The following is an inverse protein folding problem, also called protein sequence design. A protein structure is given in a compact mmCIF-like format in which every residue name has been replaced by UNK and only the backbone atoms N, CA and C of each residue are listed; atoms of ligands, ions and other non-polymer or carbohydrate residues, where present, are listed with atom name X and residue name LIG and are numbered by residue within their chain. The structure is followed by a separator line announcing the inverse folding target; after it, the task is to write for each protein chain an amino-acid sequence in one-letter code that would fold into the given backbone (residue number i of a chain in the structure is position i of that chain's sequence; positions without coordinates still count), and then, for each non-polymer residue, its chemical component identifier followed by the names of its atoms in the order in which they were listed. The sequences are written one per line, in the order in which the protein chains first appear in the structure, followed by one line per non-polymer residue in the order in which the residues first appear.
data_IF_842236232364
#
_entry.id   IF_842236232364
#
_cell.length_a   1.000
_cell.length_b   1.000
_cell.length_c   1.000
_cell.angle_alpha   90.00
_cell.angle_beta   90.00
_cell.angle_gamma   90.00
#
_symmetry.space_group_name_H-M   'P 1'
#
loop_
_entity.id
_entity.type
_entity.pdbx_description
1 polymer ?
#
# COMPACT_ATOMS: atom_id res chain seq x y z
N UNK A 1 -41.92 26.49 -24.16
CA UNK A 1 -41.35 27.89 -23.79
C UNK A 1 -39.77 27.41 -23.89
N UNK A 2 -39.16 28.13 -24.94
CA UNK A 2 -37.59 27.81 -25.14
C UNK A 2 -36.87 28.45 -24.59
N UNK A 3 -35.77 28.71 -23.58
CA UNK A 3 -34.88 29.43 -23.34
C UNK A 3 -33.74 29.21 -23.85
N UNK A 4 -32.92 29.89 -24.65
CA UNK A 4 -31.57 29.17 -25.23
C UNK A 4 -30.29 30.25 -24.71
N UNK A 5 -29.69 29.68 -25.03
CA UNK A 5 -27.96 30.83 -24.82
C UNK A 5 -27.48 30.16 -25.72
N UNK A 6 -27.28 31.22 -26.62
CA UNK A 6 -26.67 31.46 -28.10
C UNK A 6 -25.06 30.94 -27.90
N UNK A 7 -24.62 31.29 -27.17
CA UNK A 7 -22.97 31.22 -27.03
C UNK A 7 -22.79 29.82 -26.60
N UNK A 8 -23.30 29.20 -25.84
CA UNK A 8 -23.27 27.36 -25.55
C UNK A 8 -24.30 26.55 -25.94
N UNK A 9 -24.98 26.96 -26.71
CA UNK A 9 -26.14 25.41 -27.29
C UNK A 9 -26.67 25.15 -26.51
N UNK A 10 -26.88 25.42 -24.76
CA UNK A 10 -27.48 24.87 -23.96
C UNK A 10 -28.89 25.41 -24.01
N UNK A 11 -29.96 24.56 -23.88
CA UNK A 11 -31.32 25.05 -23.92
C UNK A 11 -32.16 23.84 -22.69
N UNK A 12 -32.78 25.43 -22.24
CA UNK A 12 -34.13 25.01 -21.29
C UNK A 12 -35.04 25.04 -22.26
N UNK A 13 -36.06 23.31 -21.97
CA UNK A 13 -37.35 22.88 -22.43
C UNK A 13 -37.72 23.00 -21.25
N UNK A 14 -39.27 24.20 -21.36
CA UNK A 14 -40.66 23.68 -20.72
C UNK A 14 -41.43 23.48 -21.74
N UNK A 15 -42.33 22.32 -21.64
CA UNK A 15 -43.16 21.06 -22.81
C UNK A 15 -43.79 20.60 -21.88
N UNK A 16 -44.98 20.42 -21.53
CA UNK A 16 -45.98 19.30 -21.08
C UNK A 16 -45.82 18.97 -19.99
N UNK A 17 -45.91 20.22 -19.10
CA UNK A 17 -45.50 20.23 -17.42
C UNK A 17 -44.11 19.43 -16.96
N UNK A 18 -43.15 19.48 -18.28
CA UNK A 18 -41.37 18.75 -17.76
C UNK A 18 -40.43 20.12 -18.00
N UNK A 19 -39.61 20.18 -17.54
CA UNK A 19 -38.29 21.01 -17.55
C UNK A 19 -37.39 19.99 -17.44
N UNK A 20 -36.70 20.40 -18.92
CA UNK A 20 -35.62 19.81 -19.08
C UNK A 20 -34.28 20.83 -19.49
N UNK A 21 -33.24 20.45 -19.19
CA UNK A 21 -32.34 21.01 -19.21
C UNK A 21 -31.45 19.98 -20.66
N UNK A 22 -31.24 20.65 -21.77
CA UNK A 22 -30.54 19.98 -22.88
C UNK A 22 -28.81 20.32 -23.39
N UNK A 23 -28.13 19.85 -23.97
CA UNK A 23 -26.48 20.83 -24.08
C UNK A 23 -25.76 21.12 -22.64
N UNK A 24 -26.09 20.48 -21.33
CA UNK A 24 -25.20 21.33 -20.87
C UNK A 24 -24.41 19.48 -19.77
N UNK A 25 -23.34 20.33 -19.41
CA UNK A 25 -22.30 19.03 -19.06
C UNK A 25 -22.73 19.05 -17.45
N UNK A 26 -23.05 19.93 -17.00
CA UNK A 26 -23.21 20.50 -15.69
C UNK A 26 -24.43 21.13 -15.19
N UNK A 27 -24.93 20.72 -14.02
CA UNK A 27 -26.22 20.80 -13.16
C UNK A 27 -25.27 21.91 -11.97
N UNK A 28 -25.92 22.81 -11.72
CA UNK A 28 -25.33 22.93 -10.39
C UNK A 28 -26.29 24.24 -9.55
N UNK A 29 -26.56 23.78 -8.57
CA UNK A 29 -27.57 24.40 -7.78
C UNK A 29 -27.34 24.83 -6.67
N UNK A 30 -26.94 26.40 -6.58
CA UNK A 30 -25.94 26.96 -5.52
C UNK A 30 -26.79 28.23 -4.97
N UNK A 31 -26.71 29.00 -3.66
CA UNK A 31 -26.79 30.36 -3.32
C UNK A 31 -25.29 30.92 -3.62
N UNK A 32 -24.98 32.12 -3.36
CA UNK A 32 -24.38 33.00 -3.73
C UNK A 32 -22.41 32.52 -2.89
N UNK A 33 -23.55 31.96 -1.51
CA UNK A 33 -22.36 31.17 -0.53
C UNK A 33 -21.55 30.12 -0.32
N UNK A 34 -22.86 28.88 -1.29
CA UNK A 34 -22.70 27.63 -1.18
C UNK A 34 -23.40 26.81 -2.20
N UNK A 35 -22.98 26.12 -3.01
CA UNK A 35 -23.42 25.35 -3.70
C UNK A 35 -23.98 24.02 -2.58
N UNK A 36 -25.50 23.62 -3.41
CA UNK A 36 -26.43 22.64 -2.75
C UNK A 36 -26.59 21.35 -3.81
N UNK A 37 -25.98 21.55 -4.32
CA UNK A 37 -26.24 20.47 -6.05
C UNK A 37 -25.14 20.24 -6.73
N UNK A 38 -24.33 18.94 -7.39
CA UNK A 38 -23.53 19.51 -8.28
C UNK A 38 -23.39 17.65 -8.76
N UNK A 39 -24.49 17.49 -10.30
CA UNK A 39 -24.27 16.36 -10.78
C UNK A 39 -22.53 15.64 -11.18
N UNK A 40 -21.74 16.63 -11.48
CA UNK A 40 -20.43 16.20 -11.23
C UNK A 40 -19.77 15.34 -10.18
N UNK A 41 -20.69 16.19 -9.20
CA UNK A 41 -19.75 15.58 -7.05
C UNK A 41 -20.89 15.41 -6.83
N UNK A 42 -21.40 14.48 -6.93
CA UNK A 42 -22.85 14.48 -5.93
C UNK A 42 -22.47 14.24 -4.48
N UNK A 43 -22.80 14.78 -3.43
CA UNK A 43 -22.82 15.27 -2.62
C UNK A 43 -23.69 14.55 -1.90
N UNK A 44 -24.13 12.51 -1.31
CA UNK A 44 -24.43 11.70 -1.06
C UNK A 44 -24.10 11.35 0.65
N UNK A 45 -24.92 11.39 1.22
CA UNK A 45 -24.93 10.88 2.53
C UNK A 45 -25.02 9.02 2.31
N UNK A 46 -24.08 8.59 2.71
CA UNK A 46 -23.90 6.82 3.10
C UNK A 46 -24.92 6.63 3.96
N UNK A 47 -25.95 5.82 3.10
CA UNK A 47 -27.06 5.23 4.14
C UNK A 47 -26.49 4.10 5.09
N UNK A 48 -26.78 3.66 6.38
CA UNK A 48 -25.98 2.64 6.69
C UNK A 48 -26.48 1.07 6.23
N UNK A 49 -27.61 1.09 5.28
CA UNK A 49 -27.85 -0.20 4.57
C UNK A 49 -27.20 -0.37 3.59
N UNK A 50 -26.20 0.20 2.80
CA UNK A 50 -25.57 0.25 1.64
C UNK A 50 -24.27 -0.66 2.25
N UNK A 51 -23.93 -2.06 1.98
CA UNK A 51 -22.96 -2.99 2.19
C UNK A 51 -21.45 -2.75 2.01
N UNK A 52 -21.95 -2.58 -0.50
CA UNK A 52 -20.75 -2.21 -1.08
C UNK A 52 -20.69 -1.00 -1.89
N UNK A 53 -19.32 -0.05 -1.31
CA UNK A 53 -19.21 0.66 -2.71
C UNK A 53 -17.90 -0.23 -3.48
N UNK A 54 -18.28 0.62 -5.18
CA UNK A 54 -17.48 0.21 -5.84
C UNK A 54 -17.14 1.35 -6.70
N UNK A 55 -15.85 2.25 -7.03
CA UNK A 55 -15.63 3.11 -7.31
C UNK A 55 -14.21 2.90 -7.78
N UNK A 56 -13.58 3.63 -8.67
CA UNK A 56 -12.34 3.27 -9.24
C UNK A 56 -11.20 4.33 -8.77
N UNK A 57 -11.73 5.21 -7.48
CA UNK A 57 -10.60 5.94 -6.70
C UNK A 57 -11.62 6.30 -5.25
N UNK A 58 -11.04 5.83 -4.12
CA UNK A 58 -11.35 6.15 -3.17
C UNK A 58 -10.49 7.21 -2.10
N UNK A 59 -10.83 8.27 -2.08
CA UNK A 59 -10.01 9.25 -0.94
C UNK A 59 -11.07 9.16 0.46
N UNK A 60 -10.20 8.77 1.24
CA UNK A 60 -10.94 8.74 2.88
C UNK A 60 -9.73 9.38 4.13
N UNK A 61 -9.96 9.48 4.84
CA UNK A 61 -9.06 10.14 5.62
C UNK A 61 -8.65 8.56 6.79
N UNK A 62 -10.11 7.57 6.41
CA UNK A 62 -10.25 6.58 7.61
C UNK A 62 -10.67 5.39 6.66
N UNK A 63 -10.16 4.18 7.14
CA UNK A 63 -10.59 3.12 6.91
C UNK A 63 -10.33 2.27 7.90
N UNK A 64 -11.41 1.86 8.78
CA UNK A 64 -12.19 1.11 9.79
C UNK A 64 -12.86 -0.33 9.79
N UNK A 65 -12.72 -1.86 10.36
CA UNK A 65 -13.26 -2.85 10.70
C UNK A 65 -14.60 -2.00 11.44
N UNK A 66 -15.86 -2.91 11.51
CA UNK A 66 -16.82 -2.94 12.72
C UNK A 66 -16.43 -3.49 13.75
N UNK A 67 -16.44 -3.13 14.85
CA UNK A 67 -16.11 -3.58 15.94
C UNK A 67 -16.33 -4.97 16.30
N UNK A 68 -15.08 -5.71 16.55
CA UNK A 68 -15.23 -7.10 16.82
C UNK A 68 -15.10 -8.09 15.07
N UNK A 69 -14.92 -7.19 14.64
CA UNK A 69 -14.59 -7.80 13.34
C UNK A 69 -13.20 -7.31 12.12
N UNK A 70 -12.72 -7.92 11.03
CA UNK A 70 -11.80 -8.15 10.67
C UNK A 70 -12.06 -6.88 9.17
N UNK A 71 -10.55 -6.78 9.17
CA UNK A 71 -10.51 -5.32 7.91
C UNK A 71 -9.86 -6.43 7.04
N UNK A 72 -10.03 -6.52 5.80
CA UNK A 72 -9.49 -7.25 4.58
C UNK A 72 -9.53 -5.83 3.77
N UNK A 73 -8.10 -6.16 3.49
CA UNK A 73 -7.93 -5.64 2.11
C UNK A 73 -7.64 -6.15 0.93
N UNK A 74 -8.03 -6.51 0.01
CA UNK A 74 -7.21 -7.09 -1.00
C UNK A 74 -7.46 -6.19 -2.58
N UNK A 75 -5.49 -5.72 -2.50
CA UNK A 75 -5.44 -4.61 -3.41
C UNK A 75 -4.28 -5.39 -4.25
N UNK A 76 -3.94 -4.98 -5.64
CA UNK A 76 -3.02 -4.98 -6.19
C UNK A 76 -1.29 -4.85 -5.83
N UNK A 77 -1.74 -3.09 -5.55
CA UNK A 77 -0.50 -2.35 -4.88
C UNK A 77 -1.36 -1.61 -3.51
N UNK A 78 -0.23 -2.26 -2.24
CA UNK A 78 -0.83 -1.45 -1.15
C UNK A 78 0.77 -0.55 -0.47
N UNK A 79 0.22 0.53 -0.91
CA UNK A 79 1.41 1.47 0.00
C UNK A 79 0.98 2.21 1.36
N UNK A 80 1.84 2.28 2.14
CA UNK A 80 1.62 3.04 3.71
C UNK A 80 2.03 3.36 3.68
N UNK A 81 1.99 4.74 3.68
CA UNK A 81 2.97 5.61 4.08
C UNK A 81 2.02 6.99 5.29
N UNK A 82 3.04 7.26 6.44
CA UNK A 82 3.28 8.14 7.20
C UNK A 82 4.01 9.27 7.16
N UNK A 83 3.42 10.38 7.71
CA UNK A 83 4.22 11.53 7.81
C UNK A 83 5.41 11.83 9.15
N UNK A 84 4.33 11.12 10.44
CA UNK A 84 5.24 11.21 11.48
C UNK A 84 5.74 9.82 11.99
N UNK A 85 5.27 8.66 11.39
CA UNK A 85 5.44 7.05 11.66
C UNK A 85 4.47 6.19 11.86
N UNK A 86 5.05 4.53 11.32
CA UNK A 86 3.98 4.11 10.89
C UNK A 86 4.10 3.03 11.79
N UNK A 87 3.39 2.27 12.74
CA UNK A 87 3.01 1.65 13.68
C UNK A 87 2.41 0.30 12.92
N UNK A 88 2.69 -0.81 13.17
CA UNK A 88 1.44 -2.46 13.03
C UNK A 88 1.80 -2.62 14.33
N UNK A 89 0.83 -2.73 15.22
CA UNK A 89 0.39 -3.88 15.99
C UNK A 89 -0.18 -4.85 15.94
N UNK A 90 0.05 -6.24 16.06
CA UNK A 90 -0.83 -7.40 16.38
C UNK A 90 -0.10 -8.37 17.13
N UNK A 91 -0.97 -9.43 17.73
CA UNK A 91 -0.69 -10.79 18.25
C UNK A 91 0.53 -11.84 17.18
N UNK A 92 0.37 -11.50 16.13
CA UNK A 92 0.75 -12.46 14.62
C UNK A 92 0.90 -11.52 13.44
N UNK A 93 1.99 -10.96 12.98
CA UNK A 93 2.05 -10.48 11.82
C UNK A 93 2.71 -11.82 10.88
N UNK A 94 2.21 -11.71 10.01
CA UNK A 94 2.67 -12.99 8.66
C UNK A 94 2.93 -12.02 7.13
N UNK A 95 3.79 -11.66 6.87
CA UNK A 95 4.28 -10.80 5.76
C UNK A 95 4.67 -12.40 4.73
N UNK A 96 4.27 -11.95 3.32
CA UNK A 96 4.42 -12.94 2.73
C UNK A 96 4.54 -12.55 0.84
N UNK A 97 5.49 -12.26 0.51
CA UNK A 97 6.13 -11.75 -0.95
C UNK A 97 6.82 -12.78 -1.72
N UNK A 98 6.23 -12.87 -2.73
CA UNK A 98 7.04 -13.56 -4.33
C UNK A 98 8.01 -13.33 -4.40
N UNK A 99 8.57 -12.03 -4.52
CA UNK A 99 9.60 -11.51 -4.72
C UNK A 99 11.05 -11.03 -3.62
N UNK A 100 10.12 -10.31 -2.54
CA UNK A 100 10.72 -10.15 -1.60
C UNK A 100 9.90 -8.72 -0.48
N UNK A 101 10.45 -8.54 0.30
CA UNK A 101 9.81 -7.24 1.33
C UNK A 101 10.66 -6.57 1.67
N UNK A 102 11.04 -5.26 1.49
CA UNK A 102 12.00 -4.35 1.57
C UNK A 102 11.00 -3.37 2.88
N UNK A 103 11.89 -3.35 3.94
CA UNK A 103 11.82 -2.55 4.97
C UNK A 103 12.78 -1.20 4.86
N UNK A 104 12.63 -0.32 4.74
CA UNK A 104 13.63 1.05 4.49
C UNK A 104 13.24 1.41 5.66
N UNK A 105 14.07 2.58 6.06
CA UNK A 105 13.96 3.59 7.48
C UNK A 105 14.65 4.80 7.06
N UNK A 106 14.37 6.25 7.09
CA UNK A 106 15.34 7.03 7.53
C UNK A 106 16.85 6.87 8.23
N UNK A 107 17.45 7.93 8.14
CA UNK A 107 18.98 7.75 8.70
C UNK A 107 19.00 7.32 10.00
N UNK A 108 17.85 8.22 10.83
CA UNK A 108 17.73 8.05 12.15
C UNK A 108 16.90 6.91 12.22
N UNK A 109 16.26 6.32 11.68
CA UNK A 109 14.67 5.57 11.63
C UNK A 109 15.59 3.70 11.89
N UNK A 110 14.66 3.36 13.26
CA UNK A 110 15.23 2.30 13.60
C UNK A 110 14.03 1.08 13.53
N UNK A 111 14.41 -0.59 12.88
CA UNK A 111 13.54 -1.27 12.95
C UNK A 111 14.16 -2.37 13.88
N UNK A 112 13.08 -2.47 14.68
CA UNK A 112 13.28 -3.01 15.98
C UNK A 112 12.14 -4.59 15.87
N UNK A 113 12.82 -5.86 15.80
CA UNK A 113 11.69 -7.15 16.23
C UNK A 113 11.71 -7.31 17.39
N UNK A 114 11.18 -7.14 17.80
CA UNK A 114 10.69 -7.81 19.67
C UNK A 114 10.18 -8.95 19.41
N UNK A 115 10.14 -10.19 19.42
CA UNK A 115 9.37 -11.48 18.96
C UNK A 115 10.37 -12.33 20.00
N UNK A 116 9.73 -13.11 21.04
CA UNK A 116 10.19 -14.35 21.34
C UNK A 116 10.73 -15.55 20.68
N UNK A 117 10.56 -15.58 19.65
CA UNK A 117 10.76 -16.26 18.10
C UNK A 117 10.22 -15.82 17.05
N UNK A 118 11.63 -15.25 15.99
CA UNK A 118 11.51 -14.44 14.29
C UNK A 118 11.81 -16.25 13.37
N UNK A 119 10.86 -16.26 12.43
CA UNK A 119 10.72 -17.40 11.90
C UNK A 119 10.90 -16.46 10.17
N UNK A 120 11.65 -16.23 9.32
CA UNK A 120 12.33 -16.14 8.30
C UNK A 120 12.16 -17.14 7.36
N UNK A 121 11.59 -17.43 6.66
CA UNK A 121 11.47 -18.10 5.21
C UNK A 121 10.48 -19.58 6.27
N UNK A 122 9.60 -19.83 4.99
CA UNK A 122 9.44 -20.78 5.00
C UNK A 122 9.83 -22.47 4.60
N UNK A 123 10.88 -22.02 3.40
CA UNK A 123 11.16 -23.31 2.56
C UNK A 123 12.74 -22.83 2.34
N UNK A 124 13.77 -23.69 2.60
CA UNK A 124 15.28 -23.36 2.24
C UNK A 124 14.91 -23.65 0.61
N UNK A 125 14.63 -22.94 -0.01
CA UNK A 125 15.20 -22.27 -1.54
C UNK A 125 16.64 -22.21 -1.50
N UNK A 126 17.16 -23.08 -1.97
CA UNK A 126 19.07 -22.64 -2.64
C UNK A 126 18.90 -21.74 -3.19
N UNK A 127 19.53 -20.83 -3.44
CA UNK A 127 19.65 -19.83 -4.21
C UNK A 127 20.85 -21.02 -4.95
N UNK A 128 20.38 -21.16 -6.82
CA UNK A 128 21.22 -21.77 -6.77
C UNK A 128 22.92 -21.00 -7.37
N UNK A 129 23.84 -21.71 -6.68
CA UNK A 129 24.95 -21.76 -6.34
C UNK A 129 25.42 -22.15 -7.82
N UNK A 130 25.81 -21.30 -8.60
CA UNK A 130 26.23 -21.33 -10.07
C UNK A 130 27.64 -22.25 -9.11
N UNK A 131 28.41 -23.55 -9.99
CA UNK A 131 29.76 -23.49 -9.53
C UNK A 131 30.32 -23.22 -10.98
N UNK A 132 30.31 -21.98 -11.53
CA UNK A 132 30.73 -21.83 -13.04
C UNK A 132 31.93 -20.80 -12.34
N UNK A 133 33.10 -20.66 -12.46
CA UNK A 133 33.95 -20.05 -11.83
C UNK A 133 34.06 -18.80 -12.86
N UNK A 134 33.30 -18.18 -14.01
CA UNK A 134 33.00 -17.12 -14.79
C UNK A 134 32.34 -15.63 -13.88
N UNK A 135 31.60 -16.10 -12.14
CA UNK A 135 31.04 -15.09 -12.15
C UNK A 135 31.86 -14.80 -10.43
N UNK A 136 32.78 -13.91 -11.08
CA UNK A 136 33.38 -12.67 -10.31
C UNK A 136 32.22 -11.76 -10.75
N UNK A 137 31.29 -11.71 -11.25
CA UNK A 137 30.14 -10.77 -11.32
C UNK A 137 30.08 -9.99 -9.95
N UNK A 138 29.97 -8.98 -9.21
CA UNK A 138 29.92 -8.54 -8.38
C UNK A 138 27.81 -8.58 -8.58
N UNK A 139 27.30 -9.29 -7.63
CA UNK A 139 26.18 -9.31 -7.65
C UNK A 139 25.82 -8.46 -6.75
N UNK A 140 25.38 -7.45 -6.89
CA UNK A 140 24.08 -6.26 -5.83
C UNK A 140 23.32 -7.17 -4.77
N UNK A 141 24.08 -8.55 -4.83
CA UNK A 141 23.20 -9.38 -3.66
C UNK A 141 24.07 -9.38 -2.63
N UNK A 142 23.43 -8.98 -1.26
CA UNK A 142 24.13 -9.65 -0.01
C UNK A 142 23.52 -10.68 0.70
N UNK A 143 24.22 -11.90 1.04
CA UNK A 143 23.86 -12.62 1.84
C UNK A 143 23.88 -12.94 3.40
N UNK A 144 23.53 -12.90 3.94
CA UNK A 144 23.60 -13.27 5.66
C UNK A 144 23.77 -14.15 6.15
N UNK A 145 24.97 -14.35 6.69
CA UNK A 145 25.44 -15.80 7.39
C UNK A 145 25.34 -15.14 8.92
N UNK A 146 24.83 -16.42 9.40
CA UNK A 146 25.01 -16.67 10.86
C UNK A 146 26.33 -17.58 11.07
N UNK A 147 26.76 -17.10 12.48
CA UNK A 147 27.87 -18.36 13.15
C UNK A 147 26.97 -18.39 14.27
N UNK A 148 27.20 -19.84 14.52
CA UNK A 148 27.04 -19.77 16.53
C UNK A 148 28.06 -20.32 17.22
N UNK A 149 28.69 -18.86 17.80
CA UNK A 149 29.90 -19.21 18.27
C UNK A 149 29.49 -20.30 19.54
N UNK A 150 30.56 -20.87 20.16
CA UNK A 150 30.34 -21.98 21.41
C UNK A 150 30.02 -20.95 22.66
N UNK A 151 30.32 -19.90 22.65
CA UNK A 151 29.82 -18.75 23.28
C UNK A 151 28.51 -18.06 23.35
N UNK A 152 27.18 -17.64 23.89
CA UNK A 152 26.31 -17.64 23.95
C UNK A 152 25.71 -16.72 23.02
N UNK A 153 26.59 -16.07 22.08
CA UNK A 153 25.77 -14.93 21.16
C UNK A 153 26.44 -15.25 19.80
N UNK A 154 25.32 -15.52 18.69
CA UNK A 154 25.22 -15.32 17.73
C UNK A 154 25.71 -13.97 16.96
N UNK A 155 26.35 -14.22 15.65
CA UNK A 155 27.20 -12.79 15.14
C UNK A 155 26.23 -13.06 14.12
N UNK A 156 25.82 -12.22 13.31
CA UNK A 156 25.60 -12.35 11.63
C UNK A 156 26.50 -11.68 10.95
N UNK A 157 27.10 -12.06 9.95
CA UNK A 157 27.74 -11.18 8.31
C UNK A 157 27.11 -11.42 7.32
N UNK A 158 27.63 -10.12 6.68
CA UNK A 158 27.22 -10.19 5.26
C UNK A 158 28.41 -10.66 4.54
N UNK A 159 28.70 -11.83 3.10
CA UNK A 159 29.33 -11.92 2.24
C UNK A 159 28.56 -11.83 0.83
N UNK A 160 29.58 -11.45 -0.52
CA UNK A 160 28.86 -11.25 -1.59
C UNK A 160 27.66 -12.63 -2.14
N UNK A 161 26.59 -12.35 -2.47
CA UNK A 161 25.39 -13.52 -2.83
C UNK A 161 26.12 -14.73 -3.18
N UNK A 162 27.31 -14.45 -4.32
CA UNK A 162 27.74 -15.26 -4.72
C UNK A 162 29.05 -16.15 -3.79
N UNK A 163 29.09 -15.79 -2.66
CA UNK A 163 30.73 -16.40 -2.14
C UNK A 163 29.96 -17.51 -0.87
N UNK A 164 30.50 -18.47 -0.74
CA UNK A 164 30.27 -19.18 0.74
C UNK A 164 30.12 -18.14 1.73
N UNK A 165 29.42 -18.70 2.86
CA UNK A 165 29.17 -18.48 4.06
C UNK A 165 30.48 -18.56 4.72
N UNK A 166 31.55 -18.08 4.63
CA UNK A 166 33.14 -18.17 5.63
C UNK A 166 32.96 -16.66 6.28
N UNK A 167 33.10 -17.10 7.46
CA UNK A 167 33.35 -15.59 8.24
C UNK A 167 34.70 -14.92 8.29
N UNK A 168 35.08 -13.74 8.34
CA UNK A 168 36.53 -13.21 8.60
C UNK A 168 37.21 -13.69 9.52
N UNK A 169 38.16 -13.86 9.66
CA UNK A 169 38.96 -14.39 11.11
C UNK A 169 38.98 -14.21 11.84
N UNK A 170 38.26 -14.52 13.24
CA UNK A 170 38.22 -14.26 14.36
C UNK A 170 36.53 -13.48 14.69
N UNK A 171 36.08 -13.79 13.59
CA UNK A 171 34.81 -13.01 13.86
C UNK A 171 33.78 -13.85 14.60
N UNK A 172 33.72 -15.10 14.14
CA UNK A 172 33.18 -16.05 14.57
C UNK A 172 33.72 -16.95 15.85
N UNK A 173 35.22 -16.52 16.15
CA UNK A 173 35.38 -16.55 17.75
C UNK A 173 34.63 -16.31 19.17
#
# INVERSE_FOLDING_TARGET
VIISNTLTKSRLVLQDGTCRFENSSQFIIKNKLRTYFNVGHPLFRLNKKIKKISAAQIITDKIRSPINDNLYLNVTNLGLRGNEAIDFEARRINLTARTGISLITTADGLIRFLAKKIHVGANLAGLPLSSSPALTASIDALRVCICMTSTSKSKLFAVPGNKPCNAPQGFCN
#
